data_IF_623881294752
#
_entry.id   IF_623881294752
#
_cell.length_a   1.000
_cell.length_b   1.000
_cell.length_c   1.000
_cell.angle_alpha   90.00
_cell.angle_beta   90.00
_cell.angle_gamma   90.00
#
_symmetry.space_group_name_H-M   'P 1'
#
loop_
_entity.id
_entity.type
_entity.pdbx_description
1 polymer ?
#
# COMPACT_ATOMS: atom_id res chain seq x y z
N UNK A 1 12.79 -32.96 -7.04
CA UNK A 1 13.51 -31.61 -5.94
C UNK A 1 13.72 -30.68 -5.85
N UNK A 2 12.64 -29.48 -5.09
CA UNK A 2 12.41 -28.45 -5.43
C UNK A 2 13.96 -27.52 -5.81
N UNK A 3 14.26 -27.07 -6.60
CA UNK A 3 15.05 -26.06 -6.41
C UNK A 3 13.93 -24.51 -6.82
N UNK A 4 13.44 -24.03 -4.33
CA UNK A 4 12.30 -22.93 -5.29
C UNK A 4 13.31 -22.11 -4.26
N UNK A 5 14.92 -21.89 -4.73
CA UNK A 5 15.82 -21.18 -4.47
C UNK A 5 15.81 -20.12 -4.98
N UNK A 6 15.76 -19.47 -6.11
CA UNK A 6 15.50 -18.61 -7.27
C UNK A 6 14.69 -17.20 -7.03
N UNK A 7 15.41 -16.10 -8.33
CA UNK A 7 15.25 -14.54 -8.02
C UNK A 7 13.55 -13.86 -7.82
N UNK A 8 12.97 -15.29 -7.91
CA UNK A 8 11.48 -14.97 -7.63
C UNK A 8 10.93 -15.39 -6.38
N UNK A 9 11.98 -16.23 -5.43
CA UNK A 9 11.48 -16.11 -3.79
C UNK A 9 12.23 -14.51 -3.56
N UNK A 10 13.25 -13.90 -3.88
CA UNK A 10 13.63 -12.48 -3.24
C UNK A 10 12.99 -11.66 -3.31
N UNK A 11 11.55 -11.26 -4.69
CA UNK A 11 10.94 -10.92 -5.23
C UNK A 11 9.43 -11.08 -4.51
N UNK A 12 9.55 -11.71 -4.00
CA UNK A 12 7.76 -12.42 -3.06
C UNK A 12 8.75 -11.92 -1.40
N UNK A 13 9.45 -11.87 -1.35
CA UNK A 13 10.39 -11.50 0.21
C UNK A 13 10.11 -9.99 0.36
N UNK A 14 10.56 -8.89 -0.86
CA UNK A 14 10.27 -7.74 -0.88
C UNK A 14 9.33 -7.13 -1.11
N UNK A 15 8.28 -8.17 -1.71
CA UNK A 15 6.66 -7.48 -2.07
C UNK A 15 6.36 -7.35 -0.43
N UNK A 16 6.30 -8.53 0.28
CA UNK A 16 5.97 -9.40 1.35
C UNK A 16 6.61 -7.88 2.67
N UNK A 17 7.66 -7.34 2.63
CA UNK A 17 8.50 -6.35 3.69
C UNK A 17 7.77 -5.09 2.98
N UNK A 18 7.41 -4.70 1.61
CA UNK A 18 6.16 -3.77 1.51
C UNK A 18 5.38 -3.90 2.09
N UNK A 19 4.27 -4.77 2.21
CA UNK A 19 3.14 -5.32 2.83
C UNK A 19 3.29 -4.35 4.40
N UNK A 20 4.32 -5.32 4.75
CA UNK A 20 4.63 -4.82 6.64
C UNK A 20 4.87 -3.46 6.76
N UNK A 21 5.30 -3.25 6.02
CA UNK A 21 5.32 -0.87 6.47
C UNK A 21 4.31 -0.88 5.73
N UNK A 22 3.42 -1.07 5.36
CA UNK A 22 2.41 -0.19 4.75
C UNK A 22 1.48 -0.40 5.83
N UNK A 23 1.07 -1.75 5.90
CA UNK A 23 0.29 -2.14 7.07
C UNK A 23 0.15 -1.69 8.72
N UNK A 24 1.72 -1.35 8.99
CA UNK A 24 2.42 -0.79 10.10
C UNK A 24 1.71 0.59 10.26
N UNK A 25 1.83 1.15 9.40
CA UNK A 25 1.30 3.04 9.36
C UNK A 25 2.13 3.70 9.79
N UNK A 26 3.67 3.62 10.55
CA UNK A 26 4.34 3.62 11.07
C UNK A 26 5.92 3.25 10.49
N UNK A 27 6.89 3.70 10.48
CA UNK A 27 8.28 2.67 10.43
C UNK A 27 8.76 1.74 11.54
N UNK A 28 8.96 0.62 10.45
CA UNK A 28 9.64 -0.28 11.34
C UNK A 28 11.35 -0.47 11.62
N UNK A 29 11.47 -0.78 13.05
CA UNK A 29 13.06 -1.33 12.69
C UNK A 29 13.64 -3.13 12.04
N UNK A 30 14.67 -3.25 11.85
CA UNK A 30 14.65 -4.36 11.41
C UNK A 30 14.36 -5.55 12.13
N UNK A 31 14.86 -5.02 13.40
CA UNK A 31 14.63 -6.21 14.33
C UNK A 31 12.62 -6.48 14.73
N UNK A 32 11.83 -5.67 14.42
CA UNK A 32 10.62 -5.95 14.21
C UNK A 32 9.94 -6.79 12.76
N UNK A 33 10.79 -6.19 11.66
CA UNK A 33 10.66 -7.08 10.83
C UNK A 33 11.14 -8.09 10.72
N UNK A 34 11.99 -8.47 11.56
CA UNK A 34 12.87 -10.02 11.41
C UNK A 34 11.57 -10.71 12.42
N UNK A 35 11.15 -9.87 13.95
CA UNK A 35 10.11 -10.63 14.45
C UNK A 35 8.62 -11.53 13.65
N UNK A 36 8.80 -10.22 12.76
CA UNK A 36 7.34 -10.31 12.15
C UNK A 36 7.16 -11.87 11.06
N UNK A 37 8.31 -11.42 10.21
CA UNK A 37 9.00 -12.29 9.25
C UNK A 37 9.44 -13.76 9.96
N UNK A 38 9.91 -14.24 10.88
CA UNK A 38 10.59 -14.88 10.91
C UNK A 38 12.11 -14.99 9.99
N UNK A 39 12.03 -14.19 9.33
CA UNK A 39 13.90 -14.26 8.43
C UNK A 39 14.95 -13.82 8.89
N UNK A 40 16.02 -14.06 8.75
CA UNK A 40 17.56 -13.57 9.61
C UNK A 40 17.18 -12.35 8.83
N UNK A 41 17.75 -11.21 9.79
CA UNK A 41 18.26 -9.99 9.53
C UNK A 41 18.96 -9.28 8.99
N UNK A 42 20.37 -10.26 8.56
CA UNK A 42 21.39 -10.04 6.67
C UNK A 42 20.36 -10.03 5.48
N UNK A 43 19.31 -11.13 5.51
CA UNK A 43 18.17 -11.28 4.22
C UNK A 43 17.41 -10.32 4.08
N UNK A 44 16.79 -9.47 5.14
CA UNK A 44 16.22 -8.40 5.92
C UNK A 44 17.00 -7.08 4.85
N UNK A 45 18.10 -7.05 5.61
CA UNK A 45 19.21 -5.77 4.98
C UNK A 45 19.70 -5.99 4.17
N UNK A 46 19.69 -6.83 3.80
CA UNK A 46 20.01 -7.05 2.03
C UNK A 46 19.06 -6.56 1.22
N UNK A 47 17.71 -7.05 1.56
CA UNK A 47 16.93 -6.64 0.54
C UNK A 47 16.32 -5.43 0.73
N UNK A 48 16.27 -4.67 2.22
CA UNK A 48 16.09 -3.38 2.46
C UNK A 48 17.06 -2.46 1.74
N UNK A 49 17.93 -2.67 1.88
CA UNK A 49 19.50 -2.04 0.86
C UNK A 49 19.44 -1.86 -0.31
N UNK A 50 18.81 -3.19 -1.09
CA UNK A 50 18.38 -3.12 -2.28
C UNK A 50 17.48 -1.83 -2.86
N UNK A 51 16.03 -2.13 -1.94
CA UNK A 51 14.83 -1.60 -2.13
C UNK A 51 15.39 0.07 -2.19
N UNK A 52 16.35 0.13 -0.91
CA UNK A 52 16.54 1.68 -0.80
C UNK A 52 17.28 2.40 -1.88
N UNK A 53 18.44 1.74 -2.59
CA UNK A 53 18.81 2.37 -4.09
C UNK A 53 17.81 2.91 -4.82
N UNK A 54 16.99 1.76 -5.07
CA UNK A 54 15.37 2.41 -6.04
C UNK A 54 14.68 3.19 -5.48
N UNK A 55 14.76 3.96 -3.90
CA UNK A 55 13.92 4.14 -3.37
C UNK A 55 12.23 4.06 -3.27
N UNK A 56 12.48 2.54 -3.15
CA UNK A 56 11.12 1.84 -2.95
C UNK A 56 10.98 2.10 -1.38
N UNK A 57 12.41 1.97 -1.12
CA UNK A 57 12.08 1.94 0.80
C UNK A 57 13.08 3.15 1.09
N UNK A 58 12.62 3.62 2.60
CA UNK A 58 13.27 4.94 3.34
C UNK A 58 14.09 4.25 3.97
N UNK A 59 14.43 5.09 4.61
CA UNK A 59 15.34 4.86 6.61
C UNK A 59 15.32 5.95 6.58
N UNK A 60 14.48 6.39 8.06
CA UNK A 60 14.94 7.77 8.87
C UNK A 60 15.95 7.25 9.48
N UNK A 61 16.43 8.66 10.04
CA UNK A 61 17.44 9.14 10.64
C UNK A 61 17.74 8.50 12.04
N UNK A 62 16.49 8.13 12.43
CA UNK A 62 16.85 6.69 13.75
C UNK A 62 16.60 5.18 13.49
N UNK A 63 17.39 5.27 11.92
CA UNK A 63 17.65 3.56 11.71
C UNK A 63 16.01 3.64 11.27
N UNK A 64 14.74 3.52 11.33
CA UNK A 64 13.52 2.74 10.58
C UNK A 64 13.52 2.86 9.58
N UNK A 65 12.60 1.72 8.75
CA UNK A 65 12.70 1.81 7.42
C UNK A 65 10.78 2.53 7.33
N UNK A 66 10.83 2.66 6.25
CA UNK A 66 9.01 2.88 5.41
C UNK A 66 9.30 3.00 4.45
N UNK A 67 8.09 3.06 3.59
CA UNK A 67 7.53 2.83 2.45
C UNK A 67 8.32 4.49 1.73
N UNK A 68 8.67 4.05 0.44
CA UNK A 68 9.89 5.06 -0.18
C UNK A 68 8.54 6.06 -1.56
N UNK A 69 9.16 7.37 -1.51
CA UNK A 69 8.86 7.69 -2.53
C UNK A 69 8.32 7.04 -4.36
N UNK A 70 9.27 6.39 -4.69
CA UNK A 70 9.35 5.67 -5.92
C UNK A 70 7.74 4.91 -5.84
N UNK A 71 6.95 3.91 -4.92
CA UNK A 71 6.12 3.68 -4.23
C UNK A 71 4.75 5.09 -4.92
N UNK A 72 4.85 6.00 -4.84
CA UNK A 72 4.26 7.18 -4.98
C UNK A 72 4.05 7.20 -6.62
N UNK A 73 5.47 7.53 -7.18
CA UNK A 73 5.22 7.76 -8.42
C UNK A 73 4.85 6.61 -9.28
N UNK A 74 5.06 5.32 -8.56
CA UNK A 74 4.14 4.41 -9.50
C UNK A 74 2.74 4.10 -9.38
N UNK A 75 2.37 4.66 -8.10
CA UNK A 75 0.80 4.52 -8.11
C UNK A 75 0.30 5.53 -8.58
N UNK A 76 0.82 7.19 -8.87
CA UNK A 76 0.63 7.82 -9.46
C UNK A 76 0.29 7.57 -11.32
N UNK A 77 1.70 6.59 -11.49
CA UNK A 77 1.63 6.12 -13.07
C UNK A 77 0.00 4.91 -13.56
N UNK A 78 0.02 4.24 -12.01
CA UNK A 78 -1.15 3.53 -12.25
C UNK A 78 -2.33 4.25 -11.89
N UNK A 79 -2.61 4.89 -11.19
CA UNK A 79 -3.56 5.92 -10.78
C UNK A 79 -4.13 6.62 -12.35
N UNK A 80 -3.08 7.38 -13.44
CA UNK A 80 -3.31 8.02 -14.45
C UNK A 80 -3.85 6.93 -15.39
N UNK A 81 -3.65 5.72 -15.30
CA UNK A 81 -4.37 4.94 -16.47
C UNK A 81 -5.50 4.17 -16.15
N UNK A 82 -6.57 4.74 -15.21
CA UNK A 82 -7.36 4.67 -14.44
C UNK A 82 -8.37 5.75 -14.31
N UNK A 83 -8.95 5.54 -15.82
CA UNK A 83 -10.20 6.56 -16.30
C UNK A 83 -11.39 6.34 -15.19
N UNK A 84 -11.61 5.79 -15.10
CA UNK A 84 -12.46 4.79 -14.12
C UNK A 84 -12.79 5.87 -12.80
N UNK A 85 -12.32 6.29 -11.91
CA UNK A 85 -12.35 7.18 -11.00
C UNK A 85 -12.10 8.44 -11.42
N UNK A 86 -11.88 9.11 -12.80
CA UNK A 86 -12.54 10.57 -13.01
C UNK A 86 -13.55 10.30 -13.61
N UNK A 87 -13.93 9.36 -14.42
CA UNK A 87 -15.40 9.20 -14.32
C UNK A 87 -16.62 9.05 -14.11
N UNK A 88 -15.71 8.57 -12.76
CA UNK A 88 -16.95 7.87 -11.15
C UNK A 88 -17.00 9.20 -10.22
N UNK A 89 -16.27 10.02 -10.75
CA UNK A 89 -16.55 11.44 -9.72
C UNK A 89 -17.64 12.14 -9.64
N UNK A 90 -18.17 12.15 -10.74
CA UNK A 90 -19.26 12.94 -10.49
C UNK A 90 -20.67 12.41 -9.67
N UNK A 91 -20.72 11.15 -10.48
CA UNK A 91 -21.85 10.25 -9.75
C UNK A 91 -21.65 10.15 -8.47
N UNK A 92 -20.12 9.91 -7.48
CA UNK A 92 -20.27 9.57 -6.70
C UNK A 92 -20.33 11.42 -5.79
N UNK A 93 -20.36 11.75 -6.36
CA UNK A 93 -20.19 13.13 -5.79
C UNK A 93 -22.42 14.00 -5.78
N UNK A 94 -22.91 13.23 -6.40
CA UNK A 94 -24.32 13.01 -6.53
C UNK A 94 -25.02 12.42 -5.93
N UNK A 95 -24.40 11.17 -5.60
CA UNK A 95 -24.66 10.35 -4.45
C UNK A 95 -24.65 10.53 -3.12
N UNK A 96 -23.53 11.13 -2.83
CA UNK A 96 -23.06 11.44 -1.97
C UNK A 96 -23.95 12.91 -1.39
N UNK A 97 -23.95 13.64 -2.27
CA UNK A 97 -25.53 15.31 -1.93
C UNK A 97 -26.85 14.31 -1.82
N UNK A 98 -27.10 13.10 -2.30
CA UNK A 98 -28.49 12.93 -1.97
C UNK A 98 -28.77 11.81 -1.11
N UNK A 99 -27.73 11.13 -1.02
CA UNK A 99 -27.83 10.29 0.36
C UNK A 99 -27.58 10.92 2.21
N UNK A 100 -26.45 11.44 1.79
CA UNK A 100 -26.20 12.12 2.95
C UNK A 100 -24.70 11.38 3.20
N UNK A 101 -24.65 10.21 3.48
CA UNK A 101 -23.17 9.05 3.82
C UNK A 101 -22.12 9.30 3.09
N UNK A 102 -20.72 9.04 3.41
CA UNK A 102 -20.10 8.80 2.62
C UNK A 102 -19.85 8.01 1.84
N UNK A 103 -19.70 8.17 0.15
CA UNK A 103 -19.76 6.76 -1.00
C UNK A 103 -18.45 6.76 -1.23
N UNK A 104 -17.98 5.21 -1.42
CA UNK A 104 -16.87 4.75 -2.08
C UNK A 104 -16.86 4.34 -3.28
N UNK A 105 -16.10 3.89 -3.85
CA UNK A 105 -15.99 3.17 -5.15
C UNK A 105 -15.13 2.48 -4.56
N UNK A 106 -15.14 1.37 -5.13
CA UNK A 106 -14.35 0.33 -4.74
C UNK A 106 -14.16 -1.38 -6.09
N UNK A 107 -13.07 -1.44 -6.03
CA UNK A 107 -12.52 -2.66 -7.26
C UNK A 107 -12.05 -4.10 -6.05
N UNK A 108 -12.95 -5.03 -7.09
CA UNK A 108 -12.17 -6.43 -6.23
C UNK A 108 -11.41 -7.11 -7.35
N UNK A 109 -10.17 -7.73 -6.32
CA UNK A 109 -8.72 -7.50 -6.86
C UNK A 109 -8.94 -8.76 -6.32
N UNK A 110 -8.49 -10.11 -6.93
CA UNK A 110 -8.57 -11.42 -6.64
C UNK A 110 -9.85 -11.96 -5.53
N UNK A 111 -9.46 -11.67 -4.12
CA UNK A 111 -10.11 -12.08 -2.98
C UNK A 111 -10.27 -10.99 -1.85
N UNK A 112 -9.58 -9.47 -2.20
CA UNK A 112 -9.97 -8.62 -1.64
C UNK A 112 -10.43 -7.18 -2.26
N UNK A 113 -10.94 -6.62 -1.19
CA UNK A 113 -11.85 -5.29 -2.02
C UNK A 113 -10.83 -4.00 -1.72
N UNK A 114 -10.22 -3.25 -2.77
CA UNK A 114 -9.54 -2.32 -2.99
C UNK A 114 -10.59 -0.64 -3.00
N UNK A 115 -10.45 -0.22 -2.04
CA UNK A 115 -11.34 1.31 -2.50
C UNK A 115 -10.17 2.50 -2.99
N UNK A 116 -10.60 2.55 -4.39
CA UNK A 116 -9.93 3.46 -5.25
C UNK A 116 -10.00 4.80 -5.32
N UNK A 117 -11.67 4.98 -4.63
CA UNK A 117 -11.97 6.76 -4.19
C UNK A 117 -13.42 6.50 -3.36
N UNK A 118 -13.13 7.94 -2.68
CA UNK A 118 -13.77 8.51 -1.36
C UNK A 118 -14.53 9.65 -1.68
N UNK A 119 -15.79 9.84 -1.61
CA UNK A 119 -16.52 11.12 -1.71
C UNK A 119 -16.94 11.28 -0.17
N UNK A 120 -16.94 12.23 0.72
CA UNK A 120 -16.97 12.35 2.03
C UNK A 120 -18.42 13.01 2.03
N UNK A 121 -19.35 12.65 2.85
CA UNK A 121 -20.45 13.81 3.23
C UNK A 121 -20.13 14.95 3.64
N UNK A 122 -20.86 15.75 3.79
CA UNK A 122 -20.80 17.27 4.24
C UNK A 122 -20.97 17.21 6.00
N UNK A 123 -21.15 16.20 6.27
CA UNK A 123 -21.90 16.20 7.69
C UNK A 123 -20.66 15.66 8.65
N UNK A 124 -20.06 15.98 8.83
CA UNK A 124 -18.83 15.75 10.01
C UNK A 124 -18.10 14.44 11.07
N UNK A 125 -18.78 13.34 9.82
CA UNK A 125 -18.28 11.44 10.32
C UNK A 125 -17.19 11.63 8.87
N UNK A 126 -15.91 11.64 9.44
CA UNK A 126 -14.81 11.39 8.93
C UNK A 126 -14.53 9.59 8.82
N UNK A 127 -14.91 8.58 8.16
CA UNK A 127 -14.94 7.80 8.15
C UNK A 127 -12.95 7.82 7.41
N UNK A 128 -12.10 7.85 7.76
CA UNK A 128 -10.88 7.96 6.65
C UNK A 128 -10.18 6.46 6.60
N UNK A 129 -10.44 6.25 5.15
CA UNK A 129 -10.33 5.14 4.47
C UNK A 129 -9.52 5.54 3.49
N UNK A 130 -8.10 6.10 3.29
CA UNK A 130 -7.15 6.36 2.29
C UNK A 130 -7.65 5.60 1.14
N UNK A 131 -7.56 5.76 0.28
CA UNK A 131 -7.17 5.20 -1.40
C UNK A 131 -6.25 3.87 -1.38
N UNK A 132 -6.19 2.90 -1.55
CA UNK A 132 -5.67 1.60 -1.43
C UNK A 132 -6.16 1.00 -0.11
N UNK A 133 -7.01 1.32 0.94
CA UNK A 133 -7.17 0.76 2.14
C UNK A 133 -8.51 -1.18 1.16
N UNK A 134 -7.78 -2.00 2.43
CA UNK A 134 -7.83 -3.64 1.63
C UNK A 134 -9.18 -3.68 3.07
N UNK A 135 -10.09 -4.93 2.34
CA UNK A 135 -11.05 -4.95 3.00
C UNK A 135 -11.15 -6.84 2.57
N UNK A 136 -11.10 -7.42 3.43
CA UNK A 136 -11.63 -9.19 3.06
C UNK A 136 -12.55 -8.83 2.79
#
# INVERSE_FOLDING_TARGET
MSHENGPVQSVAKALRLLDLLMEAHQPLTLAALSKQTGWPKSTIHGLLSAMRESAVVDQQSDGRYCLGVRLFEYGCAVGASWSVSDQAKPHLQHLASVTGPSVFLSMLNRSEVITIEQVQSRAGLRVVSGGGTRMP
#
